data_IF_815635721859
#
_entry.id   IF_815635721859
#
_cell.length_a   1.000
_cell.length_b   1.000
_cell.length_c   1.000
_cell.angle_alpha   90.00
_cell.angle_beta   90.00
_cell.angle_gamma   90.00
#
_symmetry.space_group_name_H-M   'P 1'
#
loop_
_entity.id
_entity.type
_entity.pdbx_description
1 polymer ?
#
# COMPACT_ATOMS: atom_id res chain seq x y z
N UNK A 1 -7.86 -15.40 13.49
CA UNK A 1 -7.03 -14.75 14.30
C UNK A 1 -5.69 -15.57 14.60
N UNK A 2 -4.76 -14.34 14.72
CA UNK A 2 -3.19 -14.64 15.03
C UNK A 2 -2.01 -14.17 13.87
N UNK A 3 -2.88 -12.61 12.92
CA UNK A 3 -1.68 -12.04 12.51
C UNK A 3 -0.35 -11.74 13.50
N UNK A 4 0.42 -12.66 13.51
CA UNK A 4 2.18 -11.85 14.40
C UNK A 4 2.44 -11.17 13.00
N UNK A 5 2.06 -9.84 12.29
CA UNK A 5 2.66 -8.92 11.93
C UNK A 5 3.30 -8.25 12.82
N UNK A 6 4.58 -8.75 12.04
CA UNK A 6 5.95 -8.05 12.69
C UNK A 6 5.67 -6.80 12.82
N UNK A 7 5.82 -6.17 14.16
CA UNK A 7 5.45 -4.63 14.64
C UNK A 7 7.07 -4.24 14.61
N UNK A 8 7.19 -3.13 13.42
CA UNK A 8 8.49 -2.52 13.32
C UNK A 8 8.34 -1.01 13.71
N UNK A 9 8.91 -1.18 14.64
CA UNK A 9 8.95 0.12 16.09
C UNK A 9 9.21 1.50 15.25
N UNK A 10 8.77 2.58 14.88
CA UNK A 10 9.40 3.92 14.64
C UNK A 10 11.06 4.06 15.11
N UNK A 11 12.05 4.33 14.91
CA UNK A 11 13.09 4.72 15.68
C UNK A 11 12.94 5.95 16.69
N UNK A 12 12.48 7.11 16.16
CA UNK A 12 11.84 8.39 17.05
C UNK A 12 10.66 8.08 17.49
N UNK A 13 9.79 7.43 17.67
CA UNK A 13 8.40 7.12 18.74
C UNK A 13 7.93 6.18 19.71
N UNK A 14 8.77 5.23 18.42
CA UNK A 14 8.36 3.85 18.65
C UNK A 14 6.69 2.90 18.27
N UNK A 15 6.01 3.79 17.68
CA UNK A 15 4.42 3.69 17.12
C UNK A 15 5.05 2.83 15.67
N UNK A 16 3.92 2.29 15.11
CA UNK A 16 4.25 1.41 14.02
C UNK A 16 4.79 1.95 12.92
N UNK A 17 5.96 1.34 12.13
CA UNK A 17 6.56 2.32 11.50
C UNK A 17 5.93 1.40 9.83
N UNK A 18 6.17 2.28 8.93
CA UNK A 18 5.54 1.88 7.39
C UNK A 18 6.08 2.32 6.43
N UNK A 19 7.77 2.82 6.79
CA UNK A 19 8.45 3.35 5.67
C UNK A 19 9.95 3.51 6.94
N UNK A 20 11.13 3.08 5.86
CA UNK A 20 12.48 2.89 6.05
C UNK A 20 13.44 3.70 5.36
N UNK A 21 14.45 3.66 6.03
CA UNK A 21 15.74 4.54 5.36
C UNK A 21 16.21 3.16 4.39
N UNK A 22 15.98 4.42 2.96
CA UNK A 22 16.36 3.40 1.86
C UNK A 22 17.70 3.06 1.47
N UNK A 23 18.86 4.11 1.91
CA UNK A 23 20.10 3.41 1.72
C UNK A 23 20.60 2.30 3.09
N UNK A 24 19.92 2.18 4.12
CA UNK A 24 20.55 0.68 5.00
C UNK A 24 19.77 -0.46 4.85
N UNK A 25 17.89 0.56 4.71
CA UNK A 25 17.18 -0.31 4.72
C UNK A 25 16.64 -1.62 6.54
N UNK A 26 17.45 -1.11 6.88
CA UNK A 26 17.56 -1.11 7.86
C UNK A 26 16.96 -0.69 10.07
N UNK A 27 16.53 0.69 9.21
CA UNK A 27 15.99 1.45 10.49
C UNK A 27 14.46 1.81 9.46
N UNK A 28 13.57 1.90 10.71
CA UNK A 28 12.21 2.22 10.23
C UNK A 28 11.21 3.05 10.97
N UNK A 29 10.46 4.17 9.98
CA UNK A 29 9.85 5.65 10.38
C UNK A 29 8.48 5.55 10.38
N UNK A 30 7.63 5.90 10.88
CA UNK A 30 5.76 6.35 10.91
C UNK A 30 6.23 7.39 9.80
N UNK A 31 7.20 8.08 9.48
CA UNK A 31 6.87 9.41 8.50
C UNK A 31 8.04 10.34 8.01
N UNK A 32 8.52 10.92 7.44
CA UNK A 32 9.92 11.37 6.71
C UNK A 32 10.05 12.28 7.67
N UNK A 33 9.79 13.00 7.81
CA UNK A 33 9.69 13.99 9.53
C UNK A 33 10.39 13.09 10.33
N UNK A 34 10.09 12.04 11.10
CA UNK A 34 10.63 11.04 12.20
C UNK A 34 11.96 10.82 11.63
N UNK A 35 12.29 10.47 10.16
CA UNK A 35 13.51 10.33 9.23
C UNK A 35 14.83 10.99 10.08
N UNK A 36 13.88 12.58 8.88
CA UNK A 36 14.51 13.21 9.32
C UNK A 36 15.17 14.06 10.65
N UNK A 37 14.54 13.71 11.86
CA UNK A 37 14.57 14.36 12.93
C UNK A 37 15.75 13.17 13.93
N UNK A 38 15.53 12.11 13.04
CA UNK A 38 16.59 10.71 13.45
C UNK A 38 17.90 11.11 13.05
N UNK A 39 17.94 11.85 11.85
CA UNK A 39 19.13 12.05 10.35
C UNK A 39 20.96 12.16 11.05
N UNK A 40 20.27 13.26 12.19
CA UNK A 40 21.61 13.68 12.91
C UNK A 40 21.95 12.19 13.89
N UNK A 41 21.59 11.14 14.32
CA UNK A 41 21.87 10.10 14.91
C UNK A 41 22.03 9.16 14.07
N UNK A 42 21.04 8.59 13.21
CA UNK A 42 21.06 7.67 12.24
C UNK A 42 21.84 7.73 11.09
N UNK A 43 22.45 8.77 10.32
CA UNK A 43 23.65 9.25 9.57
C UNK A 43 24.64 8.30 9.82
N UNK A 44 25.24 8.55 10.80
CA UNK A 44 26.42 8.03 11.33
C UNK A 44 26.59 6.23 11.54
N UNK A 45 25.15 5.99 11.80
CA UNK A 45 24.95 4.12 11.64
C UNK A 45 24.40 3.97 10.47
N UNK A 46 23.86 4.53 9.37
CA UNK A 46 23.57 3.89 8.43
C UNK A 46 24.52 3.81 6.81
N UNK A 47 24.60 2.61 7.19
CA UNK A 47 25.57 1.79 6.70
C UNK A 47 24.44 1.26 5.15
N UNK A 48 25.03 2.08 3.91
CA UNK A 48 24.69 1.79 2.53
C UNK A 48 24.49 0.35 2.45
N UNK A 49 23.17 -0.67 1.47
CA UNK A 49 23.71 -1.91 1.10
C UNK A 49 24.45 -1.61 -0.40
N UNK A 50 25.68 -2.42 0.35
CA UNK A 50 27.39 -2.43 -1.07
C UNK A 50 27.88 -2.09 -0.37
N UNK A 51 28.19 -1.06 0.70
CA UNK A 51 29.40 -0.73 1.15
C UNK A 51 30.15 -1.49 2.42
N UNK A 52 30.54 -2.68 1.89
CA UNK A 52 31.06 -3.67 3.09
C UNK A 52 33.16 -3.35 3.66
N UNK A 53 32.85 -2.82 4.40
CA UNK A 53 34.20 -3.11 5.12
C UNK A 53 34.08 -3.25 6.49
N UNK A 54 34.40 -4.67 7.00
CA UNK A 54 34.28 -5.25 8.71
C UNK A 54 35.71 -4.62 9.28
N UNK A 55 35.29 -4.84 10.48
CA UNK A 55 35.26 -5.76 11.47
C UNK A 55 34.56 -5.89 12.51
N UNK A 56 33.98 -7.18 13.04
CA UNK A 56 33.37 -7.87 14.09
C UNK A 56 32.79 -6.96 14.84
N UNK A 57 31.31 -6.84 15.01
CA UNK A 57 30.17 -6.92 15.79
C UNK A 57 29.26 -7.40 15.89
N UNK A 58 28.63 -7.62 16.71
CA UNK A 58 27.08 -9.08 17.05
C UNK A 58 26.28 -9.13 15.10
N UNK A 59 26.59 -9.60 14.39
CA UNK A 59 25.73 -9.22 13.40
C UNK A 59 24.34 -9.91 13.78
N UNK A 60 23.09 -8.77 13.71
CA UNK A 60 21.84 -9.93 13.40
C UNK A 60 22.10 -10.64 12.46
N UNK A 61 22.54 -12.48 12.38
CA UNK A 61 21.90 -13.51 11.40
C UNK A 61 20.82 -12.81 10.14
N UNK A 62 21.43 -12.16 9.56
CA UNK A 62 19.88 -11.92 8.03
C UNK A 62 20.20 -13.57 7.80
N UNK A 63 18.21 -13.90 8.42
CA UNK A 63 17.40 -14.65 8.05
C UNK A 63 17.80 -14.77 6.51
N UNK A 64 18.41 -15.74 5.77
CA UNK A 64 18.86 -16.38 4.26
C UNK A 64 17.23 -16.69 4.21
N UNK A 65 16.31 -17.20 4.35
CA UNK A 65 15.00 -16.87 4.02
C UNK A 65 14.28 -15.85 3.61
N UNK A 66 14.65 -14.92 4.14
CA UNK A 66 13.96 -13.05 4.15
C UNK A 66 14.58 -12.66 2.74
N UNK A 67 14.36 -12.71 1.67
CA UNK A 67 14.61 -11.94 0.55
C UNK A 67 13.63 -10.36 0.14
N UNK A 68 14.08 -9.44 -0.61
CA UNK A 68 13.65 -8.82 -1.15
C UNK A 68 13.48 -8.42 -2.36
N UNK A 69 12.12 -7.69 -3.31
CA UNK A 69 12.15 -7.20 -4.37
C UNK A 69 11.47 -6.28 -4.66
N UNK A 70 11.69 -5.33 -5.78
CA UNK A 70 10.77 -4.04 -6.07
C UNK A 70 10.02 -4.57 -7.06
N UNK A 71 8.54 -4.26 -7.20
CA UNK A 71 7.74 -4.21 -8.66
C UNK A 71 7.11 -2.96 -9.13
N UNK A 72 7.20 -2.22 -10.42
CA UNK A 72 6.71 -1.45 -11.01
C UNK A 72 5.28 -1.96 -11.25
N UNK A 73 4.05 -1.25 -11.18
CA UNK A 73 2.82 -1.55 -11.14
C UNK A 73 1.94 -0.16 -11.56
N UNK A 74 1.18 -0.39 -12.44
CA UNK A 74 -0.04 0.61 -12.74
C UNK A 74 -0.69 0.32 -12.15
N UNK A 75 -1.92 1.23 -11.21
CA UNK A 75 -2.30 0.97 -10.25
C UNK A 75 -3.89 2.35 -10.84
N UNK A 76 -4.79 2.31 -10.48
CA UNK A 76 -5.72 3.01 -10.76
C UNK A 76 -6.19 3.81 -9.34
N UNK A 77 -6.27 5.09 -9.62
CA UNK A 77 -6.62 6.13 -8.64
C UNK A 77 -7.88 7.06 -9.52
N UNK A 78 -8.82 6.97 -8.39
CA UNK A 78 -10.02 7.93 -8.46
C UNK A 78 -10.20 8.80 -7.31
N UNK A 79 -9.38 10.37 -8.11
CA UNK A 79 -9.20 11.48 -7.38
C UNK A 79 -10.42 11.93 -6.74
N UNK A 80 -10.66 12.36 -5.91
CA UNK A 80 -11.53 13.20 -5.25
C UNK A 80 -12.24 14.58 -5.62
N UNK A 81 -10.93 14.98 -6.18
CA UNK A 81 -11.76 15.98 -7.33
C UNK A 81 -11.58 16.54 -8.61
N UNK A 82 -11.43 15.05 -8.72
CA UNK A 82 -11.36 15.11 -10.53
C UNK A 82 -12.59 13.83 -10.58
N UNK A 83 -13.29 14.12 -11.41
CA UNK A 83 -14.46 13.37 -12.77
C UNK A 83 -13.85 11.60 -12.70
N UNK A 84 -12.07 12.48 -13.45
CA UNK A 84 -12.03 11.09 -14.23
C UNK A 84 -10.97 10.00 -13.76
N UNK A 85 -11.16 8.68 -13.75
CA UNK A 85 -9.75 7.90 -12.48
C UNK A 85 -9.02 8.45 -14.25
N UNK A 86 -7.55 7.73 -13.37
CA UNK A 86 -5.93 7.88 -13.81
C UNK A 86 -5.53 6.77 -13.57
N UNK A 87 -4.20 6.46 -14.60
CA UNK A 87 -3.31 5.37 -14.21
C UNK A 87 -2.38 5.88 -13.57
N UNK A 88 -1.78 5.26 -12.48
CA UNK A 88 -0.23 5.95 -11.80
C UNK A 88 0.47 4.75 -11.76
N UNK A 89 1.28 4.72 -11.79
CA UNK A 89 2.96 4.62 -11.58
C UNK A 89 3.45 3.94 -10.34
N UNK A 90 3.48 3.02 -9.47
CA UNK A 90 3.59 2.45 -7.95
C UNK A 90 5.04 1.70 -8.29
N UNK A 91 5.85 2.41 -7.90
CA UNK A 91 6.92 1.08 -7.07
C UNK A 91 6.92 0.60 -5.70
N UNK A 92 6.98 -0.74 -5.68
CA UNK A 92 6.12 -1.71 -4.14
C UNK A 92 6.86 -2.31 -3.86
N UNK A 93 7.70 -2.11 -2.94
CA UNK A 93 8.42 -2.86 -2.64
C UNK A 93 8.00 -3.99 -1.90
N UNK A 94 8.74 -5.65 -2.01
CA UNK A 94 8.27 -6.75 -1.86
C UNK A 94 9.32 -7.38 -1.15
N UNK A 95 8.74 -7.83 0.30
CA UNK A 95 9.21 -8.78 1.28
C UNK A 95 8.77 -10.29 0.92
N UNK A 96 9.98 -11.07 0.61
CA UNK A 96 9.82 -12.37 0.46
C UNK A 96 10.15 -13.23 1.72
N UNK A 97 9.08 -13.93 2.23
CA UNK A 97 9.12 -14.91 3.45
C UNK A 97 9.72 -16.42 2.63
N UNK A 98 10.56 -17.16 2.17
CA UNK A 98 11.15 -18.34 1.92
C UNK A 98 10.68 -19.69 3.14
N UNK A 99 9.77 -19.05 4.21
CA UNK A 99 9.51 -19.95 5.33
C UNK A 99 8.00 -20.61 4.62
N UNK A 100 7.29 -19.44 4.07
CA UNK A 100 5.92 -19.81 4.22
C UNK A 100 5.59 -19.78 3.08
N UNK A 101 6.63 -19.39 2.11
CA UNK A 101 6.09 -18.96 0.64
C UNK A 101 5.34 -17.96 0.47
N UNK A 102 5.39 -16.83 1.33
CA UNK A 102 4.49 -15.28 1.41
C UNK A 102 5.58 -14.35 1.03
N UNK A 103 4.54 -13.21 0.06
CA UNK A 103 5.48 -11.68 -0.09
C UNK A 103 4.29 -11.01 0.61
N UNK A 104 5.22 -9.70 1.27
CA UNK A 104 4.41 -8.74 1.88
C UNK A 104 4.81 -7.33 1.46
N UNK A 105 3.59 -6.89 0.39
CA UNK A 105 4.18 -5.79 -0.17
C UNK A 105 3.62 -4.63 0.57
N UNK A 106 4.43 -3.73 0.27
CA UNK A 106 4.69 -2.36 1.10
C UNK A 106 3.66 -1.24 -0.06
N UNK A 107 2.79 -1.11 -0.35
CA UNK A 107 2.43 -0.21 -1.27
C UNK A 107 2.58 1.38 -0.83
N UNK A 108 2.88 2.27 -1.34
CA UNK A 108 2.98 3.52 -0.72
C UNK A 108 2.11 4.23 -1.28
N UNK A 109 0.91 4.18 -0.10
CA UNK A 109 -0.30 5.27 -0.33
C UNK A 109 -0.63 6.43 0.20
N UNK A 110 0.57 6.74 1.06
CA UNK A 110 0.99 8.14 1.74
C UNK A 110 0.47 9.41 0.73
N UNK A 111 1.25 9.31 -0.35
CA UNK A 111 1.09 9.96 -1.35
C UNK A 111 -0.38 10.60 -2.34
N UNK A 112 -1.05 9.23 -1.97
CA UNK A 112 -2.31 9.61 -2.66
C UNK A 112 -3.60 9.42 -1.66
N UNK A 113 -3.18 9.19 -0.61
CA UNK A 113 -4.50 9.25 0.70
C UNK A 113 -3.95 10.60 1.40
N UNK A 114 -2.87 10.53 2.00
CA UNK A 114 -2.66 11.93 2.77
C UNK A 114 -1.64 11.22 3.82
N UNK A 115 -1.25 12.39 4.56
CA UNK A 115 -0.49 11.76 5.42
C UNK A 115 -0.88 11.51 6.76
N UNK A 116 -0.35 10.68 7.49
CA UNK A 116 -0.99 10.21 9.15
C UNK A 116 -2.05 10.07 9.17
N UNK A 117 -2.76 9.24 8.16
CA UNK A 117 -4.19 8.90 8.51
C UNK A 117 -4.49 7.42 8.19
N UNK A 118 -5.24 6.96 9.14
CA UNK A 118 -5.14 5.42 8.78
C UNK A 118 -6.19 5.08 7.34
N UNK A 119 -5.38 3.71 7.03
CA UNK A 119 -6.00 3.38 5.47
C UNK A 119 -6.48 1.84 6.00
N UNK A 120 -7.34 2.25 5.05
CA UNK A 120 -8.33 0.35 5.14
C UNK A 120 -8.21 -0.19 3.89
N UNK A 121 -8.66 -0.78 3.79
CA UNK A 121 -8.78 -1.90 2.12
C UNK A 121 -9.35 -3.05 2.06
N UNK A 122 -10.56 -3.30 0.88
CA UNK A 122 -10.98 -3.88 0.60
C UNK A 122 -11.03 -4.73 -0.41
N UNK A 123 -11.46 -5.95 -0.67
CA UNK A 123 -10.98 -6.69 -1.90
C UNK A 123 -11.92 -7.31 -2.69
N UNK A 124 -11.80 -6.88 -3.75
CA UNK A 124 -12.99 -7.55 -4.42
C UNK A 124 -12.79 -8.55 -5.36
N UNK A 125 -13.62 -9.54 -4.77
CA UNK A 125 -13.19 -10.87 -5.75
C UNK A 125 -14.09 -11.70 -6.37
N UNK A 126 -15.12 -11.14 -6.38
CA UNK A 126 -16.12 -11.65 -7.17
C UNK A 126 -16.69 -10.65 -8.25
N UNK A 127 -17.46 -10.90 -9.23
CA UNK A 127 -18.22 -10.02 -9.89
C UNK A 127 -19.34 -9.68 -8.99
N UNK A 128 -20.55 -8.57 -9.72
CA UNK A 128 -21.74 -8.31 -9.03
C UNK A 128 -23.05 -9.63 -9.15
N UNK A 129 -22.32 -10.91 -10.40
CA UNK A 129 -23.05 -12.11 -10.56
C UNK A 129 -22.73 -13.02 -9.57
N UNK A 130 -21.75 -12.58 -8.82
CA UNK A 130 -21.01 -13.66 -7.68
C UNK A 130 -20.23 -14.56 -8.23
N UNK A 131 -19.90 -14.45 -9.63
CA UNK A 131 -18.69 -15.07 -10.23
C UNK A 131 -17.32 -14.74 -9.71
N UNK A 132 -16.21 -15.35 -9.39
CA UNK A 132 -15.27 -15.19 -8.96
C UNK A 132 -14.65 -14.55 -10.23
N UNK A 133 -13.39 -13.45 -9.12
CA UNK A 133 -12.62 -12.52 -10.54
C UNK A 133 -11.40 -13.55 -10.44
N UNK A 134 -11.01 -13.72 -11.93
CA UNK A 134 -9.29 -13.99 -12.35
C UNK A 134 -8.67 -13.39 -11.82
N UNK A 135 -8.70 -12.17 -11.58
CA UNK A 135 -7.98 -11.25 -11.16
C UNK A 135 -8.72 -9.92 -10.29
N UNK A 136 -8.55 -10.51 -9.12
CA UNK A 136 -9.35 -9.81 -7.43
C UNK A 136 -8.20 -8.42 -7.51
N UNK A 137 -9.09 -7.67 -6.44
CA UNK A 137 -8.91 -5.91 -7.26
C UNK A 137 -9.04 -5.79 -5.64
N UNK A 138 -7.83 -4.90 -5.23
CA UNK A 138 -7.55 -4.53 -3.81
C UNK A 138 -8.21 -2.87 -3.97
N UNK A 139 -9.20 -2.34 -3.30
CA UNK A 139 -9.45 -0.89 -3.02
C UNK A 139 -9.06 -0.33 -1.61
N UNK A 140 -7.92 0.55 -1.93
CA UNK A 140 -7.47 1.53 -0.86
C UNK A 140 -8.05 2.86 -0.41
N UNK A 141 -8.38 3.24 0.47
CA UNK A 141 -9.25 4.30 1.24
C UNK A 141 -8.66 4.37 2.61
N UNK A 142 -8.97 6.03 2.81
CA UNK A 142 -8.98 6.14 4.17
C UNK A 142 -9.98 6.05 5.00
N UNK A 143 -9.32 4.93 6.61
CA UNK A 143 -10.99 4.61 7.18
C UNK A 143 -11.66 5.45 7.51
N UNK A 144 -11.38 6.90 8.21
CA UNK A 144 -12.44 7.99 8.56
C UNK A 144 -12.81 8.39 8.10
N UNK A 145 -12.58 8.60 6.55
CA UNK A 145 -13.23 9.13 5.74
C UNK A 145 -14.62 9.93 5.67
N UNK A 146 -15.56 9.13 6.60
CA UNK A 146 -16.72 9.78 6.66
C UNK A 146 -17.00 10.71 8.49
N UNK A 147 -16.10 10.34 8.78
CA UNK A 147 -15.91 11.08 10.34
C UNK A 147 -15.41 12.91 10.11
N UNK A 148 -14.36 12.40 9.37
CA UNK A 148 -13.29 14.10 8.77
C UNK A 148 -13.76 14.85 8.60
N UNK A 149 -14.81 15.21 7.83
CA UNK A 149 -15.32 15.93 6.90
C UNK A 149 -14.36 15.38 5.48
N UNK A 150 -13.79 15.05 4.95
CA UNK A 150 -13.48 14.29 3.93
C UNK A 150 -14.33 14.98 2.45
N UNK A 151 -14.13 15.39 1.27
CA UNK A 151 -14.63 16.08 0.39
C UNK A 151 -15.06 14.44 -0.62
N UNK A 152 -15.79 14.53 -0.86
CA UNK A 152 -16.86 13.43 -1.83
C UNK A 152 -16.21 13.19 -3.28
N UNK A 153 -15.75 11.78 -3.48
CA UNK A 153 -15.15 11.72 -4.61
C UNK A 153 -16.10 11.42 -5.51
N UNK A 154 -15.86 12.96 -6.24
CA UNK A 154 -15.81 12.96 -7.53
C UNK A 154 -16.15 12.54 -8.79
N UNK A 155 -14.71 11.14 -8.93
CA UNK A 155 -14.09 9.99 -9.69
C UNK A 155 -15.17 8.74 -9.23
N UNK A 156 -15.85 8.58 -8.09
CA UNK A 156 -16.82 7.75 -7.98
C UNK A 156 -18.29 8.54 -8.49
N UNK A 157 -18.42 9.46 -8.00
CA UNK A 157 -19.72 9.60 -8.41
C UNK A 157 -19.74 9.83 -10.36
N UNK A 158 -18.98 9.84 -11.09
CA UNK A 158 -18.57 9.77 -12.42
C UNK A 158 -19.35 8.44 -13.25
N UNK A 159 -17.81 7.25 -12.32
CA UNK A 159 -17.84 6.28 -12.91
C UNK A 159 -19.27 5.57 -12.37
N UNK A 160 -20.12 5.85 -11.56
CA UNK A 160 -21.26 5.13 -11.06
C UNK A 160 -22.40 5.96 -11.78
N UNK A 161 -22.31 7.24 -11.99
CA UNK A 161 -23.42 8.22 -12.45
C UNK A 161 -24.22 8.82 -11.38
N UNK A 162 -23.47 9.09 -9.79
CA UNK A 162 -24.08 9.24 -9.22
C UNK A 162 -24.83 8.66 -7.97
N UNK A 163 -24.78 6.76 -8.41
CA UNK A 163 -25.41 6.02 -7.83
C UNK A 163 -24.96 5.23 -7.11
N UNK A 164 -23.54 5.64 -6.52
CA UNK A 164 -22.85 4.39 -5.50
C UNK A 164 -24.23 4.48 -4.06
N UNK A 165 -23.69 3.63 -3.74
CA UNK A 165 -25.30 3.28 -2.27
C UNK A 165 -24.49 3.87 -1.29
N UNK A 166 -22.96 4.35 -0.98
CA UNK A 166 -22.29 5.18 -0.01
C UNK A 166 -21.38 6.03 -0.65
N UNK A 167 -21.16 7.15 0.15
CA UNK A 167 -21.33 8.37 0.17
C UNK A 167 -19.64 8.40 0.13
N UNK A 168 -18.62 7.52 -1.07
CA UNK A 168 -17.17 7.68 -0.82
C UNK A 168 -16.78 9.15 -0.68
N UNK A 169 -15.46 9.23 -0.12
CA UNK A 169 -14.84 10.50 0.18
C UNK A 169 -13.47 10.02 0.45
N UNK A 170 -12.50 11.10 -0.13
CA UNK A 170 -11.34 11.02 -0.43
C UNK A 170 -10.75 10.58 -1.67
N UNK A 171 -9.38 10.44 -1.40
CA UNK A 171 -8.82 9.88 -2.80
C UNK A 171 -8.96 8.14 -2.30
N UNK A 172 -9.10 7.46 -3.79
CA UNK A 172 -8.95 5.89 -3.80
C UNK A 172 -8.34 5.30 -4.48
N UNK A 173 -7.24 4.35 -4.23
CA UNK A 173 -5.57 3.53 -4.68
C UNK A 173 -6.33 2.37 -5.15
N UNK A 174 -6.65 2.22 -6.49
CA UNK A 174 -6.95 0.52 -6.86
C UNK A 174 -5.70 -0.15 -7.42
N UNK A 175 -5.51 -1.31 -6.31
CA UNK A 175 -4.27 -2.30 -7.25
C UNK A 175 -5.03 -3.39 -7.72
N UNK A 176 -4.68 -4.55 -8.46
CA UNK A 176 -5.07 -5.52 -9.36
C UNK A 176 -3.99 -6.65 -8.91
N UNK A 177 -4.63 -7.41 -8.42
CA UNK A 177 -3.77 -8.99 -8.17
C UNK A 177 -3.13 -9.77 -9.71
N UNK A 178 -2.02 -10.27 -9.12
CA UNK A 178 -2.05 -11.10 -9.84
C UNK A 178 -2.46 -12.91 -10.06
N UNK A 179 -3.50 -13.29 -10.41
CA UNK A 179 -3.90 -14.36 -10.11
C UNK A 179 -4.43 -14.47 -9.41
N UNK A 180 -5.17 -15.55 -8.84
CA UNK A 180 -6.08 -15.95 -7.25
C UNK A 180 -5.42 -16.25 -6.71
N UNK A 181 -4.28 -16.43 -6.47
CA UNK A 181 -3.20 -16.62 -5.20
C UNK A 181 -2.63 -15.12 -5.27
N UNK A 182 -3.45 -14.21 -5.15
CA UNK A 182 -2.31 -12.91 -5.08
C UNK A 182 -1.06 -12.59 -4.20
N UNK A 183 -0.15 -13.47 -4.99
CA UNK A 183 0.99 -13.06 -4.44
C UNK A 183 2.46 -11.92 -5.26
N UNK A 184 1.49 -11.23 -6.10
CA UNK A 184 1.70 -9.77 -6.31
C UNK A 184 0.77 -9.23 -7.41
N UNK A 185 1.13 -7.96 -7.83
CA UNK A 185 0.58 -7.26 -8.87
C UNK A 185 0.22 -7.39 -10.12
N UNK A 186 -0.33 -6.45 -10.66
CA UNK A 186 -0.20 -7.09 -12.16
C UNK A 186 -0.74 -5.03 -12.43
N UNK A 187 -0.24 -4.89 -13.90
CA UNK A 187 -0.78 -3.79 -14.15
C UNK A 187 -2.67 -3.73 -14.47
N UNK A 188 -3.07 -2.65 -13.69
CA UNK A 188 -4.30 -1.89 -14.41
C UNK A 188 -4.36 -1.36 -15.89
N UNK A 189 -5.60 -1.21 -16.24
CA UNK A 189 -5.82 -0.85 -17.38
C UNK A 189 -7.68 0.21 -17.22
N UNK A 190 -8.11 0.90 -17.71
CA UNK A 190 -9.16 2.00 -17.97
C UNK A 190 -10.28 1.11 -18.29
N UNK A 191 -9.75 -0.24 -18.81
CA UNK A 191 -10.85 -1.22 -19.29
C UNK A 191 -11.57 -2.32 -17.58
N UNK A 192 -10.68 -2.03 -16.37
CA UNK A 192 -10.58 -2.40 -15.50
C UNK A 192 -12.01 -1.58 -14.34
N UNK A 193 -12.41 -0.29 -15.00
CA UNK A 193 -13.21 0.51 -14.72
C UNK A 193 -15.05 0.17 -14.54
N UNK A 194 -15.16 -1.02 -15.11
CA UNK A 194 -16.34 -1.54 -15.19
C UNK A 194 -16.73 -2.13 -14.19
N UNK A 195 -15.85 -3.24 -13.84
CA UNK A 195 -15.96 -4.23 -12.22
C UNK A 195 -15.90 -3.33 -10.99
N UNK A 196 -15.07 -1.77 -11.15
CA UNK A 196 -14.84 -1.32 -9.68
C UNK A 196 -15.98 -0.49 -9.40
N UNK A 197 -17.06 0.12 -10.80
CA UNK A 197 -17.89 0.89 -10.65
C UNK A 197 -19.30 -0.01 -9.92
N UNK A 198 -19.29 -1.43 -11.03
CA UNK A 198 -20.76 -2.02 -10.58
C UNK A 198 -20.09 -3.00 -8.84
N UNK A 199 -18.48 -2.56 -8.60
CA UNK A 199 -18.72 -3.12 -7.10
C UNK A 199 -19.01 -1.24 -6.12
N UNK A 200 -18.88 -0.66 -6.79
CA UNK A 200 -19.40 0.69 -5.87
C UNK A 200 -20.85 0.96 -6.22
N UNK A 201 -21.79 0.24 -7.00
CA UNK A 201 -23.26 0.60 -6.91
C UNK A 201 -23.30 -0.68 -5.96
N UNK A 202 -22.91 -1.66 -5.56
CA UNK A 202 -23.72 -2.87 -5.02
C UNK A 202 -23.01 -2.83 -3.50
N UNK A 203 -21.61 -1.85 -3.20
CA UNK A 203 -21.09 -2.11 -1.55
C UNK A 203 -22.42 -1.38 -0.83
N UNK A 204 -22.57 -2.12 0.56
CA UNK A 204 -23.28 -1.83 1.47
C UNK A 204 -22.55 -0.83 2.37
#
# INVERSE_FOLDING_TARGET
MNTTGYFYPCETCGQQAYHWCTGCQNAWYCSAAHQQQDWARHFRECIPQGASTSPVSYVPRMDSRISHMDATVKALLLPWNAGRARIICLNVPGRVDASNNATTWSIPLTEYLGENTAFSSREITRNVGGEPLRYPLRVFFRDNFLRDGSPLNHSVSEITRGKARHDWAGNIVILKWSGVRRQGYQNMTLGDLPVIAAWFLAYD
#
